data_IF_190503678841
#
_entry.id   IF_190503678841
#
_cell.length_a   1.000
_cell.length_b   1.000
_cell.length_c   1.000
_cell.angle_alpha   90.00
_cell.angle_beta   90.00
_cell.angle_gamma   90.00
#
_symmetry.space_group_name_H-M   'P 1'
#
loop_
_entity.id
_entity.type
_entity.pdbx_description
1 polymer ?
#
# COMPACT_ATOMS: atom_id res chain seq x y z
N UNK A 1 -54.84 -23.69 39.85
CA UNK A 1 -54.50 -22.37 39.25
C UNK A 1 -53.95 -21.73 38.03
N UNK A 2 -53.96 -20.60 37.35
CA UNK A 2 -53.05 -20.23 36.36
C UNK A 2 -52.52 -21.12 35.95
N UNK A 3 -52.85 -20.64 34.44
CA UNK A 3 -52.77 -20.11 33.01
C UNK A 3 -51.21 -20.89 32.28
N UNK A 4 -51.64 -21.35 31.27
CA UNK A 4 -51.26 -20.62 29.85
C UNK A 4 -50.13 -20.49 29.34
N UNK A 5 -49.30 -21.00 28.34
CA UNK A 5 -49.92 -21.61 26.99
C UNK A 5 -48.75 -21.76 25.79
N UNK A 6 -48.70 -22.58 25.21
CA UNK A 6 -48.31 -23.24 24.31
C UNK A 6 -47.09 -22.28 23.27
N UNK A 7 -45.47 -22.86 23.05
CA UNK A 7 -45.13 -22.38 21.53
C UNK A 7 -44.85 -24.07 21.47
N UNK A 8 -44.75 -24.67 20.41
CA UNK A 8 -44.08 -24.96 18.96
C UNK A 8 -44.14 -24.06 18.04
N UNK A 9 -42.40 -23.95 17.85
CA UNK A 9 -42.34 -23.84 16.39
C UNK A 9 -41.15 -24.50 16.06
N UNK A 10 -41.06 -25.52 14.87
CA UNK A 10 -39.63 -25.91 13.99
C UNK A 10 -39.50 -24.52 13.14
N UNK A 11 -38.27 -24.17 12.92
CA UNK A 11 -37.95 -23.58 12.00
C UNK A 11 -36.83 -24.14 11.41
N UNK A 12 -36.16 -24.62 10.61
CA UNK A 12 -35.21 -24.06 9.27
C UNK A 12 -33.81 -24.59 9.86
N UNK A 13 -33.31 -25.93 9.05
CA UNK A 13 -32.01 -25.72 8.59
C UNK A 13 -31.36 -24.37 7.86
N UNK A 14 -30.86 -24.12 8.72
CA UNK A 14 -29.43 -23.01 8.41
C UNK A 14 -28.51 -23.39 7.18
N UNK A 15 -28.74 -23.55 6.15
CA UNK A 15 -28.12 -23.57 4.96
C UNK A 15 -26.89 -22.12 5.07
N UNK A 16 -25.70 -23.56 5.22
CA UNK A 16 -24.48 -22.32 5.20
C UNK A 16 -24.57 -21.92 4.10
N UNK A 17 -25.15 -20.77 3.19
CA UNK A 17 -24.61 -20.08 2.05
C UNK A 17 -23.02 -19.62 2.70
N UNK A 18 -22.81 -20.05 2.03
CA UNK A 18 -21.38 -19.61 1.39
C UNK A 18 -21.57 -18.39 0.86
N UNK A 19 -21.43 -17.17 1.47
CA UNK A 19 -20.99 -15.50 0.70
C UNK A 19 -19.72 -15.25 0.90
N UNK A 20 -18.76 -14.93 -0.26
CA UNK A 20 -17.89 -14.95 -0.42
C UNK A 20 -17.49 -13.36 -0.39
N UNK A 21 -17.73 -12.64 0.51
CA UNK A 21 -16.48 -10.94 1.21
C UNK A 21 -15.73 -11.26 1.06
N UNK A 22 -14.32 -11.79 0.61
CA UNK A 22 -13.22 -11.59 0.53
C UNK A 22 -13.18 -11.51 -0.65
N UNK A 23 -13.47 -10.38 -1.73
CA UNK A 23 -13.41 -9.93 -2.74
C UNK A 23 -12.57 -8.62 -2.34
N UNK A 24 -11.03 -8.58 -2.80
CA UNK A 24 -10.41 -8.11 -2.01
C UNK A 24 -10.82 -6.56 -3.56
N UNK A 25 -10.80 -5.90 -3.29
CA UNK A 25 -10.95 -4.30 -4.14
C UNK A 25 -9.73 -4.03 -4.72
N UNK A 26 -9.05 -4.70 -5.22
CA UNK A 26 -7.75 -4.83 -6.12
C UNK A 26 -8.50 -5.13 -7.62
N UNK A 27 -6.80 -3.81 -8.37
CA UNK A 27 -7.01 -3.90 -9.80
C UNK A 27 -6.36 -5.36 -10.35
N UNK A 28 -6.81 -6.34 -10.88
CA UNK A 28 -5.93 -7.67 -11.12
C UNK A 28 -4.96 -7.12 -12.21
N UNK A 29 -4.33 -5.89 -11.58
CA UNK A 29 -3.27 -5.56 -12.92
C UNK A 29 -1.94 -6.31 -13.01
N UNK A 30 -0.91 -6.93 -13.83
CA UNK A 30 0.09 -7.04 -14.09
C UNK A 30 0.91 -5.32 -13.80
N UNK A 31 1.74 -6.04 -12.53
CA UNK A 31 2.86 -4.82 -11.72
C UNK A 31 4.10 -4.74 -12.67
N UNK A 32 4.24 -5.73 -13.44
CA UNK A 32 6.05 -5.69 -13.89
C UNK A 32 5.81 -4.84 -15.11
N UNK A 33 5.11 -4.38 -16.00
CA UNK A 33 5.01 -3.43 -17.02
C UNK A 33 4.04 -2.32 -16.81
N UNK A 34 4.76 -0.57 -16.43
CA UNK A 34 3.87 0.04 -16.71
C UNK A 34 3.54 0.54 -18.03
N UNK A 35 2.39 0.89 -18.73
CA UNK A 35 1.89 1.09 -19.89
C UNK A 35 1.49 2.63 -19.71
N UNK A 36 1.57 3.48 -20.91
CA UNK A 36 0.40 4.58 -21.20
C UNK A 36 -0.14 4.48 -22.53
N UNK A 37 -1.48 5.40 -22.00
CA UNK A 37 -2.19 4.91 -22.99
C UNK A 37 -2.79 6.17 -23.44
N UNK A 38 -3.02 6.72 -24.20
CA UNK A 38 -3.34 7.98 -24.44
C UNK A 38 -4.98 7.82 -25.64
N UNK A 39 -6.11 7.99 -25.09
CA UNK A 39 -7.60 7.76 -25.46
C UNK A 39 -8.39 9.13 -25.04
N UNK A 40 -9.60 9.22 -25.51
CA UNK A 40 -10.63 9.97 -25.79
C UNK A 40 -11.37 9.40 -24.85
N UNK A 41 -12.17 10.69 -23.99
CA UNK A 41 -13.14 10.18 -22.78
C UNK A 41 -14.68 9.79 -23.58
N UNK A 42 -15.13 8.52 -23.27
CA UNK A 42 -16.20 7.93 -23.83
C UNK A 42 -17.40 8.67 -22.90
N UNK A 43 -16.80 8.56 -21.30
CA UNK A 43 -17.63 8.21 -20.10
C UNK A 43 -16.93 8.13 -18.80
N UNK A 44 -17.15 9.01 -17.90
CA UNK A 44 -16.73 9.35 -16.71
C UNK A 44 -17.80 9.16 -15.44
N UNK A 45 -17.13 7.60 -14.45
CA UNK A 45 -18.19 7.61 -13.58
C UNK A 45 -17.20 8.12 -11.78
N UNK A 46 -17.89 9.44 -11.72
CA UNK A 46 -17.27 9.69 -10.27
C UNK A 46 -18.21 8.96 -9.24
N UNK A 47 -18.08 8.14 -8.51
CA UNK A 47 -18.89 6.47 -8.16
C UNK A 47 -17.39 5.86 -7.07
N UNK A 48 -17.88 5.70 -5.89
CA UNK A 48 -17.45 4.61 -5.04
C UNK A 48 -18.13 2.94 -5.40
N UNK A 49 -17.25 1.77 -5.10
CA UNK A 49 -15.79 2.34 -4.89
C UNK A 49 -14.25 2.74 -5.72
N UNK A 50 -14.87 2.53 -6.82
CA UNK A 50 -13.74 2.92 -7.96
C UNK A 50 -14.12 3.87 -8.75
N UNK A 51 -13.56 5.60 -8.83
CA UNK A 51 -14.00 5.98 -9.94
C UNK A 51 -13.13 5.04 -11.58
N UNK A 52 -14.44 5.32 -12.34
CA UNK A 52 -13.69 4.49 -13.39
C UNK A 52 -13.90 6.07 -14.75
N UNK A 53 -12.85 5.83 -15.94
CA UNK A 53 -13.05 6.18 -16.90
C UNK A 53 -13.06 5.72 -18.38
N UNK A 54 -14.04 5.38 -19.41
CA UNK A 54 -13.93 4.79 -20.16
C UNK A 54 -13.35 5.61 -21.37
N UNK A 55 -12.62 5.13 -22.13
CA UNK A 55 -11.91 5.71 -23.53
C UNK A 55 -12.03 4.86 -24.81
N UNK A 56 -11.98 5.57 -25.59
CA UNK A 56 -11.71 5.30 -27.38
C UNK A 56 -10.26 5.69 -27.38
N UNK A 57 -9.39 4.61 -27.74
CA UNK A 57 -7.94 3.99 -28.11
C UNK A 57 -7.88 3.90 -29.46
N UNK A 58 -7.26 4.94 -30.40
CA UNK A 58 -6.90 4.57 -31.48
C UNK A 58 -6.07 3.81 -31.88
N UNK A 59 -5.81 2.33 -31.93
CA UNK A 59 -4.74 1.11 -32.02
C UNK A 59 -4.78 1.01 -34.23
N UNK A 60 -3.82 0.92 -34.89
CA UNK A 60 -3.42 1.21 -36.21
C UNK A 60 -4.72 0.16 -36.76
N UNK A 61 -5.15 1.64 -37.17
CA UNK A 61 -6.60 1.56 -38.02
C UNK A 61 -8.07 1.01 -37.74
N UNK A 62 -7.75 0.85 -36.25
CA UNK A 62 -8.75 0.22 -35.40
C UNK A 62 -8.96 1.10 -33.89
N UNK A 63 -10.53 1.35 -33.52
CA UNK A 63 -10.64 2.11 -31.98
C UNK A 63 -11.16 1.04 -31.20
N UNK A 64 -10.03 0.61 -29.89
CA UNK A 64 -10.13 0.21 -28.70
C UNK A 64 -11.19 0.71 -27.61
N UNK A 65 -11.99 0.10 -27.23
CA UNK A 65 -12.97 0.26 -25.94
C UNK A 65 -11.71 0.09 -24.73
N UNK A 66 -11.31 1.19 -23.95
CA UNK A 66 -10.94 1.26 -22.64
C UNK A 66 -11.75 1.20 -21.74
N UNK A 67 -11.55 0.44 -20.34
CA UNK A 67 -11.99 1.03 -18.81
C UNK A 67 -10.94 0.82 -17.81
N UNK A 68 -10.58 1.88 -17.80
CA UNK A 68 -9.73 2.45 -16.68
C UNK A 68 -9.75 2.91 -15.46
N UNK A 69 -9.23 3.12 -15.01
CA UNK A 69 -9.71 4.13 -13.23
C UNK A 69 -8.82 3.68 -12.44
N UNK A 70 -8.87 4.67 -10.70
CA UNK A 70 -8.55 4.45 -9.76
C UNK A 70 -8.55 4.53 -8.23
N UNK A 71 -8.61 5.15 -7.34
CA UNK A 71 -9.13 5.26 -6.23
C UNK A 71 -10.09 5.54 -6.42
N UNK A 72 -11.20 5.62 -4.60
CA UNK A 72 -12.48 5.96 -4.34
C UNK A 72 -12.41 7.67 -4.81
N UNK A 73 -13.77 7.90 -4.36
CA UNK A 73 -13.99 9.57 -4.25
C UNK A 73 -12.87 10.22 -3.67
N UNK A 74 -13.32 9.91 -2.24
CA UNK A 74 -12.62 10.32 -1.46
C UNK A 74 -10.99 10.77 -1.68
N UNK A 75 -10.35 9.75 -1.52
CA UNK A 75 -9.07 9.45 -1.99
C UNK A 75 -8.53 10.65 -3.66
N UNK A 76 -9.33 10.54 -4.27
CA UNK A 76 -9.15 11.26 -5.52
C UNK A 76 -9.14 12.51 -5.44
N UNK A 77 -9.95 13.47 -4.47
CA UNK A 77 -10.44 14.42 -3.86
C UNK A 77 -9.52 15.53 -3.32
N UNK A 78 -8.85 14.40 -2.29
CA UNK A 78 -7.28 15.04 -2.04
C UNK A 78 -6.47 15.73 -3.31
N UNK A 79 -6.30 15.12 -4.38
CA UNK A 79 -5.25 15.49 -5.75
C UNK A 79 -6.36 16.51 -6.68
N UNK A 80 -7.91 17.08 -6.14
CA UNK A 80 -8.09 17.76 -6.89
C UNK A 80 -9.07 17.36 -7.83
N UNK A 81 -9.63 16.29 -7.66
CA UNK A 81 -10.31 15.55 -8.36
C UNK A 81 -12.22 15.67 -8.15
N UNK A 82 -12.85 15.78 -8.63
CA UNK A 82 -14.32 15.84 -8.99
C UNK A 82 -15.23 15.42 -9.72
N UNK A 83 -16.49 15.74 -9.36
CA UNK A 83 -17.54 14.80 -10.44
C UNK A 83 -16.98 15.93 -12.30
N UNK A 84 -16.77 17.07 -12.10
CA UNK A 84 -16.45 17.86 -13.33
C UNK A 84 -14.96 17.78 -13.66
N UNK A 85 -14.30 16.88 -13.25
CA UNK A 85 -12.97 16.61 -13.86
C UNK A 85 -12.27 16.14 -15.01
N UNK A 86 -12.93 15.42 -15.75
CA UNK A 86 -13.41 14.98 -17.43
C UNK A 86 -14.94 14.75 -17.67
N UNK A 87 -14.74 14.85 -19.06
CA UNK A 87 -16.12 14.65 -20.10
C UNK A 87 -16.25 14.27 -20.96
N UNK A 88 -17.03 13.70 -21.79
CA UNK A 88 -16.76 13.16 -22.64
C UNK A 88 -15.94 14.13 -24.07
N UNK A 89 -15.06 13.38 -24.57
CA UNK A 89 -14.55 14.40 -25.62
C UNK A 89 -12.79 14.75 -25.29
N UNK A 90 -12.87 15.17 -24.29
CA UNK A 90 -11.09 15.46 -23.45
C UNK A 90 -10.78 13.90 -23.67
N UNK A 91 -9.32 14.71 -24.48
CA UNK A 91 -8.23 13.54 -24.62
C UNK A 91 -7.38 13.58 -23.41
N UNK A 92 -6.89 12.49 -23.16
CA UNK A 92 -6.37 12.33 -21.91
C UNK A 92 -5.11 11.41 -22.23
N UNK A 93 -4.05 11.20 -21.31
CA UNK A 93 -2.77 10.46 -21.71
C UNK A 93 -2.94 9.89 -20.26
N UNK A 94 -3.36 8.54 -20.26
CA UNK A 94 -3.31 7.34 -18.46
C UNK A 94 -1.86 6.62 -18.43
N UNK A 95 -1.27 6.93 -17.48
CA UNK A 95 -0.18 5.94 -17.08
C UNK A 95 -0.75 5.16 -15.64
N UNK A 96 -0.32 4.01 -15.74
CA UNK A 96 -0.27 2.76 -15.33
C UNK A 96 -0.41 1.77 -15.54
N UNK A 97 -0.92 0.31 -14.77
CA UNK A 97 -0.73 -0.85 -15.36
C UNK A 97 -2.16 -1.40 -15.76
N UNK A 98 -1.59 -2.74 -16.73
CA UNK A 98 -2.79 -3.52 -17.37
C UNK A 98 -3.42 -4.54 -16.36
N UNK A 99 -4.38 -4.89 -16.99
CA UNK A 99 -4.99 -5.69 -16.32
C UNK A 99 -4.49 -7.15 -16.41
N UNK A 100 -3.86 -8.43 -15.73
CA UNK A 100 -2.87 -9.26 -16.00
C UNK A 100 -4.05 -10.28 -17.56
N UNK A 101 -4.94 -10.24 -17.18
CA UNK A 101 -6.13 -10.97 -18.40
C UNK A 101 -5.95 -10.54 -19.70
N UNK A 102 -4.85 -9.28 -20.05
CA UNK A 102 -4.69 -8.74 -21.01
C UNK A 102 -6.12 -7.77 -21.94
N UNK A 103 -6.94 -8.21 -20.80
CA UNK A 103 -8.32 -6.73 -21.42
C UNK A 103 -7.54 -5.73 -21.90
N UNK A 104 -8.45 -5.01 -22.41
CA UNK A 104 -8.45 -3.34 -22.40
C UNK A 104 -9.16 -2.50 -20.97
N UNK A 105 -8.38 -2.87 -20.28
CA UNK A 105 -8.58 -2.66 -18.72
C UNK A 105 -7.05 -2.40 -17.81
N UNK A 106 -7.18 -0.88 -17.35
CA UNK A 106 -5.92 -0.35 -16.68
C UNK A 106 -6.31 0.29 -15.06
N UNK A 107 -5.67 0.10 -14.00
CA UNK A 107 -5.35 0.81 -13.09
C UNK A 107 -4.64 1.77 -13.68
N UNK A 108 -5.21 3.13 -13.56
CA UNK A 108 -4.02 4.41 -13.92
C UNK A 108 -3.62 5.01 -12.32
N UNK A 109 -2.39 5.14 -12.25
CA UNK A 109 -2.06 6.14 -11.55
C UNK A 109 -2.01 7.65 -11.65
N UNK A 110 -1.75 7.83 -12.68
CA UNK A 110 -1.73 9.36 -12.84
C UNK A 110 -2.75 9.67 -14.38
N UNK A 111 -2.94 10.91 -14.52
CA UNK A 111 -3.34 11.27 -15.91
C UNK A 111 -2.37 12.73 -16.37
N UNK A 112 -2.59 12.97 -17.37
CA UNK A 112 -2.32 14.01 -18.11
C UNK A 112 -3.34 14.77 -19.21
N UNK A 113 -4.12 15.63 -18.57
CA UNK A 113 -5.17 16.54 -18.84
C UNK A 113 -4.84 17.42 -20.34
N UNK A 114 -5.82 17.45 -21.23
CA UNK A 114 -5.92 18.05 -22.45
C UNK A 114 -4.63 19.53 -22.61
N UNK A 115 -5.00 20.84 -21.38
CA UNK A 115 -4.15 21.47 -20.81
C UNK A 115 -2.72 20.64 -20.06
N UNK A 116 -2.07 20.09 -20.17
CA UNK A 116 -1.30 19.41 -19.69
C UNK A 116 -0.97 19.40 -18.42
N UNK A 117 -1.97 19.85 -17.53
CA UNK A 117 -1.88 19.36 -16.00
C UNK A 117 -2.01 18.08 -15.59
N UNK A 118 -0.74 17.62 -15.00
CA UNK A 118 -0.76 15.92 -14.32
C UNK A 118 -1.39 15.81 -12.83
N UNK A 119 -2.56 14.86 -12.77
CA UNK A 119 -3.43 14.62 -12.05
C UNK A 119 -3.40 12.93 -11.83
N UNK A 120 -3.08 12.88 -10.27
CA UNK A 120 -2.38 11.73 -9.45
C UNK A 120 -3.79 11.14 -9.20
N UNK A 121 -4.11 9.79 -8.93
CA UNK A 121 -5.58 8.93 -8.81
C UNK A 121 -5.92 8.50 -7.54
N UNK A 122 -4.73 8.39 -6.82
CA UNK A 122 -4.59 8.25 -5.15
C UNK A 122 -3.77 9.42 -4.66
N UNK A 123 -4.51 9.87 -3.40
CA UNK A 123 -4.03 11.06 -2.59
C UNK A 123 -2.90 11.18 -2.37
N UNK A 124 -2.02 11.63 -2.21
CA UNK A 124 -1.02 12.10 -1.94
C UNK A 124 0.08 11.28 -1.56
N UNK A 125 0.43 10.67 -2.78
CA UNK A 125 1.16 9.72 -2.75
C UNK A 125 2.19 9.77 -3.51
N UNK A 126 3.20 10.34 -3.27
CA UNK A 126 4.24 9.64 -3.72
C UNK A 126 4.11 8.54 -3.62
N UNK A 127 4.08 7.98 -5.06
CA UNK A 127 4.01 6.73 -5.56
C UNK A 127 3.21 5.70 -5.43
N UNK A 128 2.41 4.74 -6.35
CA UNK A 128 1.67 3.77 -6.50
C UNK A 128 1.86 2.50 -5.33
N UNK A 129 0.81 1.89 -4.53
CA UNK A 129 1.36 0.69 -4.18
C UNK A 129 2.20 -0.44 -4.68
N UNK A 130 2.37 -0.08 -6.59
CA UNK A 130 3.31 -1.04 -7.30
C UNK A 130 4.60 -0.76 -7.46
N UNK A 131 4.78 0.64 -7.17
CA UNK A 131 6.12 1.28 -7.24
C UNK A 131 6.88 0.40 -6.08
N UNK A 132 6.47 0.39 -4.81
CA UNK A 132 7.11 -0.06 -3.70
C UNK A 132 6.77 -1.73 -3.64
N UNK A 133 6.22 -2.80 -4.47
CA UNK A 133 5.90 -4.15 -4.47
C UNK A 133 7.52 -4.73 -3.97
N UNK A 134 8.40 -4.05 -4.49
CA UNK A 134 10.20 -4.47 -4.05
C UNK A 134 10.00 -4.79 -2.16
N UNK A 135 9.29 -4.44 -1.37
CA UNK A 135 9.54 -4.24 -0.03
C UNK A 135 8.25 -5.48 0.47
N UNK A 136 6.95 -5.84 -0.04
CA UNK A 136 5.93 -6.81 0.11
C UNK A 136 6.37 -8.21 0.32
N UNK A 137 5.72 -8.26 1.53
CA UNK A 137 6.61 -9.75 2.39
C UNK A 137 6.95 -9.74 2.87
N UNK A 138 7.24 -11.08 3.27
CA UNK A 138 8.54 -10.98 4.39
C UNK A 138 9.83 -11.20 4.11
N UNK A 139 10.67 -10.76 5.33
CA UNK A 139 12.09 -10.43 5.21
C UNK A 139 12.84 -11.49 6.56
N UNK A 140 13.86 -11.70 6.52
CA UNK A 140 14.78 -12.46 7.90
C UNK A 140 15.87 -11.82 7.57
N UNK A 141 16.26 -11.45 8.86
CA UNK A 141 17.83 -10.84 9.03
C UNK A 141 19.08 -12.05 8.68
N UNK A 142 19.93 -11.74 7.75
CA UNK A 142 21.05 -12.55 8.02
C UNK A 142 21.93 -11.57 9.39
N UNK A 143 22.14 -12.01 10.18
CA UNK A 143 22.46 -11.42 11.53
C UNK A 143 23.96 -11.62 11.48
N UNK A 144 24.79 -12.18 10.25
CA UNK A 144 26.61 -12.64 10.53
C UNK A 144 26.73 -11.26 9.01
N UNK A 145 25.90 -11.36 8.20
CA UNK A 145 25.74 -9.67 7.47
C UNK A 145 25.78 -8.72 8.11
N UNK A 146 25.06 -8.64 9.34
CA UNK A 146 24.45 -7.36 10.32
C UNK A 146 25.15 -6.82 11.29
N UNK A 147 25.43 -5.41 11.20
CA UNK A 147 25.99 -4.70 12.39
C UNK A 147 25.13 -3.95 13.14
N UNK A 148 25.08 -4.55 14.52
CA UNK A 148 24.36 -4.51 15.34
C UNK A 148 25.02 -4.34 16.81
N UNK A 149 24.66 -3.05 17.53
CA UNK A 149 25.33 -2.55 19.04
C UNK A 149 25.32 -4.09 19.41
N UNK A 150 26.76 -3.63 20.19
CA UNK A 150 27.26 -5.36 21.48
C UNK A 150 25.42 -5.21 22.10
N UNK A 151 25.53 -4.95 23.04
CA UNK A 151 24.49 -4.83 23.27
C UNK A 151 23.18 -5.51 23.18
N UNK A 152 23.22 -5.90 21.72
CA UNK A 152 21.92 -6.27 20.87
C UNK A 152 21.72 -8.13 21.48
N UNK A 153 20.78 -8.23 22.09
CA UNK A 153 20.60 -9.69 22.21
C UNK A 153 19.62 -10.98 21.72
N UNK A 154 20.23 -10.87 20.38
CA UNK A 154 18.89 -11.66 19.25
C UNK A 154 19.65 -12.50 18.76
N UNK A 155 18.71 -13.88 18.60
CA UNK A 155 18.91 -15.17 17.83
C UNK A 155 18.26 -14.98 16.39
N UNK A 156 17.03 -14.30 16.02
CA UNK A 156 16.79 -14.06 14.50
C UNK A 156 15.53 -12.67 14.81
N UNK A 157 15.82 -11.54 14.10
CA UNK A 157 14.83 -11.01 13.62
C UNK A 157 14.41 -11.15 12.23
N UNK A 158 13.00 -10.82 12.31
CA UNK A 158 12.30 -10.91 10.55
C UNK A 158 11.58 -9.44 10.94
N UNK A 159 11.30 -8.66 9.18
CA UNK A 159 10.25 -7.81 8.84
C UNK A 159 8.99 -8.86 8.48
N UNK A 160 7.46 -8.23 7.70
CA UNK A 160 6.99 -8.29 7.01
C UNK A 160 6.52 -7.00 6.34
N UNK A 161 6.70 -6.45 5.20
CA UNK A 161 5.62 -5.23 4.89
C UNK A 161 4.47 -5.73 4.27
N UNK A 162 3.43 -4.95 4.42
CA UNK A 162 2.50 -5.11 3.82
C UNK A 162 2.25 -3.35 3.04
N UNK A 163 1.59 -3.17 2.05
CA UNK A 163 1.98 -1.72 1.14
C UNK A 163 0.04 -1.61 0.71
N UNK A 164 -0.23 -0.76 1.06
CA UNK A 164 -2.10 -0.34 0.60
C UNK A 164 -2.03 1.00 0.69
N UNK A 165 -2.20 1.44 -0.70
CA UNK A 165 -2.41 2.90 -0.80
C UNK A 165 -1.75 3.48 0.28
N UNK A 166 -1.75 4.61 0.71
CA UNK A 166 -1.16 5.85 1.64
C UNK A 166 -0.62 5.27 2.87
N UNK A 167 -0.15 3.81 3.26
CA UNK A 167 -0.10 3.00 4.11
C UNK A 167 1.13 1.90 3.89
N UNK A 168 1.78 2.45 4.93
CA UNK A 168 2.88 0.82 5.07
C UNK A 168 2.98 0.08 6.60
N UNK A 169 2.16 -0.71 6.58
CA UNK A 169 2.38 -1.79 7.69
C UNK A 169 3.76 -2.33 7.56
N UNK A 170 4.65 -2.21 8.68
CA UNK A 170 5.69 -2.76 9.23
C UNK A 170 5.46 -3.83 10.32
N UNK A 171 5.80 -4.95 10.35
CA UNK A 171 5.36 -6.02 11.69
C UNK A 171 6.59 -6.62 11.85
N UNK A 172 7.00 -6.48 13.06
CA UNK A 172 8.28 -7.29 13.50
C UNK A 172 7.96 -8.75 14.03
N UNK A 173 9.24 -9.63 13.89
CA UNK A 173 8.91 -10.77 14.72
C UNK A 173 10.30 -11.00 15.13
N UNK A 174 10.23 -10.84 16.54
CA UNK A 174 12.38 -10.61 16.99
C UNK A 174 11.92 -11.54 17.90
N UNK A 175 13.24 -12.89 17.72
CA UNK A 175 13.50 -13.50 18.96
C UNK A 175 14.63 -13.02 20.01
N UNK A 176 14.77 -13.55 21.25
CA UNK A 176 16.02 -13.00 21.58
C UNK A 176 16.91 -14.10 21.97
N UNK A 177 18.10 -14.16 22.29
CA UNK A 177 19.42 -15.75 22.61
C UNK A 177 18.37 -16.78 23.45
N UNK A 178 18.21 -16.21 24.26
CA UNK A 178 17.27 -17.13 24.79
C UNK A 178 15.88 -17.93 24.26
N UNK A 179 15.76 -17.42 23.20
CA UNK A 179 14.50 -18.27 22.42
C UNK A 179 13.29 -17.31 22.86
N UNK A 180 12.94 -16.55 23.77
CA UNK A 180 11.89 -16.01 24.17
C UNK A 180 12.02 -14.83 22.72
N UNK A 181 10.03 -14.69 22.58
CA UNK A 181 9.88 -13.95 21.71
C UNK A 181 9.57 -12.42 22.13
N UNK A 182 10.47 -11.72 21.52
CA UNK A 182 10.82 -10.05 22.09
C UNK A 182 10.18 -9.01 21.46
N UNK A 183 9.82 -9.31 20.25
CA UNK A 183 9.05 -7.95 18.97
C UNK A 183 8.22 -9.05 18.50
N UNK A 184 6.71 -8.73 17.94
CA UNK A 184 5.69 -8.75 17.51
C UNK A 184 4.80 -8.21 16.81
N UNK A 185 5.37 -6.52 17.34
CA UNK A 185 4.39 -5.26 16.80
C UNK A 185 4.18 -5.25 15.16
N UNK A 186 3.08 -4.47 15.00
CA UNK A 186 3.57 -4.15 14.31
C UNK A 186 2.90 -2.80 14.16
N UNK A 187 3.22 -1.65 13.06
CA UNK A 187 3.41 -0.43 12.93
C UNK A 187 2.58 0.09 11.85
N UNK A 188 1.89 0.90 11.78
CA UNK A 188 1.36 1.30 9.95
C UNK A 188 1.60 2.62 10.15
N UNK A 189 2.71 3.14 9.38
CA UNK A 189 2.71 4.64 8.89
C UNK A 189 1.88 5.14 7.43
N UNK A 190 1.46 6.47 7.72
CA UNK A 190 1.09 6.97 6.55
C UNK A 190 2.53 7.86 5.58
N UNK A 191 2.56 7.33 4.96
CA UNK A 191 3.44 7.74 3.76
C UNK A 191 3.45 9.02 3.49
N UNK A 192 3.17 10.22 4.05
CA UNK A 192 2.96 11.63 3.59
C UNK A 192 3.53 12.54 3.81
N UNK A 193 4.75 12.24 4.57
CA UNK A 193 6.11 13.09 5.00
C UNK A 193 5.62 13.67 6.00
N UNK A 194 4.38 13.47 6.79
CA UNK A 194 3.60 14.50 8.20
C UNK A 194 3.87 13.42 9.58
N UNK A 195 3.77 14.13 10.70
CA UNK A 195 3.54 14.03 11.96
C UNK A 195 2.31 12.79 12.28
N UNK A 196 2.58 11.71 12.73
CA UNK A 196 1.21 10.57 12.94
C UNK A 196 1.37 10.22 14.15
N UNK A 197 0.50 10.25 15.12
CA UNK A 197 1.05 9.57 16.71
C UNK A 197 1.15 8.27 16.47
N UNK A 198 1.86 7.73 17.15
CA UNK A 198 1.92 5.90 17.65
C UNK A 198 1.33 5.85 18.80
N UNK A 199 0.52 6.41 19.76
CA UNK A 199 0.09 6.40 20.71
C UNK A 199 -0.46 4.96 21.17
N UNK A 200 -0.77 4.64 20.25
CA UNK A 200 -1.35 2.67 20.71
C UNK A 200 -0.78 1.80 20.28
N UNK A 201 0.78 2.27 19.99
CA UNK A 201 2.16 1.35 20.06
C UNK A 201 3.35 1.72 21.35
N UNK A 202 3.20 2.78 21.30
CA UNK A 202 3.93 3.44 21.83
C UNK A 202 3.98 4.81 22.59
N UNK A 203 2.93 5.42 23.58
CA UNK A 203 2.72 6.53 24.30
C UNK A 203 3.44 7.47 23.78
N UNK A 204 3.35 8.90 23.37
CA UNK A 204 3.99 9.74 23.17
C UNK A 204 5.02 9.82 22.07
N UNK A 205 4.58 8.82 21.27
CA UNK A 205 5.58 8.99 20.20
C UNK A 205 4.98 9.02 18.56
N UNK A 206 5.44 9.85 18.48
CA UNK A 206 5.30 10.21 16.69
C UNK A 206 6.34 9.69 15.84
N UNK A 207 5.69 9.35 14.41
CA UNK A 207 6.32 8.94 13.56
C UNK A 207 5.75 9.73 12.38
N UNK A 208 7.13 9.90 11.58
CA UNK A 208 6.82 10.11 9.99
C UNK A 208 7.45 9.06 8.98
N UNK A 209 6.70 8.98 7.97
CA UNK A 209 7.13 7.85 7.08
C UNK A 209 7.06 8.92 5.82
N UNK A 210 8.24 8.69 4.42
CA UNK A 210 7.97 9.21 3.73
C UNK A 210 8.58 7.99 2.52
N UNK A 211 8.32 8.12 1.27
CA UNK A 211 9.21 7.16 0.03
C UNK A 211 10.57 8.12 -0.31
N UNK A 212 11.47 8.11 -0.98
CA UNK A 212 12.67 8.53 -1.42
C UNK A 212 13.00 7.48 -2.24
N UNK A 213 11.67 7.35 -3.19
CA UNK A 213 12.09 6.61 -4.82
C UNK A 213 11.44 5.01 -4.54
N UNK A 214 11.52 4.18 -5.27
CA UNK A 214 10.51 3.07 -5.68
C UNK A 214 11.23 1.94 -4.40
N UNK A 215 12.74 2.45 -4.30
CA UNK A 215 13.14 0.71 -3.28
C UNK A 215 13.49 1.45 -1.75
N UNK A 216 13.27 2.53 -1.16
CA UNK A 216 13.73 3.46 -0.09
C UNK A 216 12.25 4.15 0.63
N UNK A 217 12.45 3.31 2.42
CA UNK A 217 11.39 3.92 2.98
C UNK A 217 12.36 4.97 3.61
N UNK A 218 11.83 5.76 3.81
CA UNK A 218 12.58 6.72 5.08
C UNK A 218 11.33 6.83 6.49
N UNK A 219 11.96 6.42 7.44
CA UNK A 219 10.98 6.65 9.00
C UNK A 219 11.89 7.72 9.76
N UNK A 220 11.01 8.42 10.88
CA UNK A 220 11.54 9.09 11.41
C UNK A 220 10.51 9.19 13.05
N UNK A 221 11.12 8.65 14.22
CA UNK A 221 10.34 9.05 15.30
C UNK A 221 10.92 9.94 16.36
N UNK A 222 10.33 10.62 16.80
CA UNK A 222 10.42 11.37 17.65
C UNK A 222 9.51 10.90 18.82
N UNK A 223 10.30 10.91 20.07
CA UNK A 223 9.95 10.63 21.67
C UNK A 223 9.53 11.91 21.91
N UNK A 224 8.66 12.46 23.41
CA UNK A 224 8.15 13.43 23.72
C UNK A 224 9.71 14.35 24.35
N UNK A 225 10.49 13.51 25.16
CA UNK A 225 12.11 13.75 25.38
C UNK A 225 12.56 14.45 24.01
N UNK A 226 12.16 14.57 23.24
CA UNK A 226 13.17 14.86 21.65
C UNK A 226 14.18 14.03 21.24
N UNK A 227 13.92 13.19 21.84
CA UNK A 227 14.79 11.92 21.54
C UNK A 227 14.75 11.82 19.83
N UNK A 228 15.03 11.89 18.65
CA UNK A 228 14.88 11.57 17.30
C UNK A 228 15.80 9.99 17.18
N UNK A 229 15.12 9.02 16.17
CA UNK A 229 15.53 8.19 15.68
C UNK A 229 14.80 8.52 14.42
N UNK A 230 16.11 7.90 13.33
CA UNK A 230 16.14 7.87 11.83
C UNK A 230 15.94 6.11 11.42
N UNK A 231 15.22 5.60 10.57
CA UNK A 231 15.04 4.61 10.45
C UNK A 231 14.35 4.05 8.86
N UNK A 232 16.03 3.85 8.18
CA UNK A 232 15.74 3.79 6.89
C UNK A 232 15.82 2.18 6.50
N UNK A 233 15.20 2.25 5.24
CA UNK A 233 14.54 0.96 4.88
C UNK A 233 15.00 1.01 3.28
N UNK A 234 15.85 -0.21 2.56
CA UNK A 234 16.26 0.13 1.10
C UNK A 234 16.46 -1.34 0.72
N UNK A 235 15.61 -1.37 -0.22
CA UNK A 235 15.82 -2.74 -1.13
C UNK A 235 16.93 -2.47 -2.35
N UNK A 236 17.28 -3.56 -2.58
CA UNK A 236 18.68 -3.70 -3.73
C UNK A 236 17.85 -4.20 -5.10
N UNK A 237 17.95 -3.20 -6.08
CA UNK A 237 17.95 -3.25 -7.47
C UNK A 237 16.92 -4.47 -7.70
N UNK A 238 17.86 -5.91 -7.49
CA UNK A 238 17.27 -7.28 -7.87
C UNK A 238 16.01 -7.56 -6.94
N UNK A 239 15.57 -6.85 -6.00
CA UNK A 239 14.65 -7.22 -4.95
C UNK A 239 15.26 -8.54 -3.60
N UNK A 240 16.52 -8.86 -3.98
CA UNK A 240 16.83 -9.56 -3.03
C UNK A 240 17.20 -9.53 -1.49
N UNK A 241 17.33 -8.19 -1.22
CA UNK A 241 18.31 -7.81 0.19
C UNK A 241 17.53 -6.48 0.46
N UNK A 242 17.17 -6.17 1.48
CA UNK A 242 16.68 -5.16 2.11
C UNK A 242 17.96 -4.51 3.79
N UNK A 243 17.73 -3.42 3.39
CA UNK A 243 18.94 -2.94 4.26
C UNK A 243 17.66 -1.99 5.06
N UNK A 244 18.19 -2.48 6.26
CA UNK A 244 17.67 -1.54 7.54
C UNK A 244 19.00 -0.62 8.27
N UNK A 245 18.57 0.63 7.89
CA UNK A 245 19.78 1.54 8.44
C UNK A 245 19.32 2.31 9.65
N UNK A 246 19.58 2.18 11.39
CA UNK A 246 18.53 2.67 11.95
C UNK A 246 19.96 3.79 12.87
N UNK A 247 19.65 4.67 12.69
CA UNK A 247 21.00 5.96 13.49
C UNK A 247 19.77 6.45 14.46
N UNK A 248 20.48 6.36 16.26
CA UNK A 248 19.62 6.98 17.34
C UNK A 248 20.89 7.09 18.19
N UNK A 249 19.76 6.73 19.76
CA UNK A 249 20.81 6.62 21.12
C UNK A 249 21.86 5.33 20.76
N UNK A 250 21.81 4.60 20.10
CA UNK A 250 22.34 3.50 20.09
C UNK A 250 23.86 3.29 19.44
N UNK A 251 23.87 4.45 18.35
CA UNK A 251 24.50 4.43 17.49
C UNK A 251 23.86 4.24 15.94
N UNK A 252 24.49 4.06 15.17
CA UNK A 252 24.61 3.70 13.90
C UNK A 252 24.61 2.28 14.01
N UNK A 253 23.41 1.66 13.34
CA UNK A 253 23.00 0.18 13.25
C UNK A 253 22.86 -0.27 11.61
N UNK A 254 23.02 -1.05 11.01
CA UNK A 254 22.72 -1.46 9.82
C UNK A 254 22.10 -3.31 10.07
N UNK A 255 20.82 -3.94 9.48
CA UNK A 255 20.54 -5.42 9.59
C UNK A 255 20.16 -5.18 8.46
N UNK A 256 20.88 -6.07 7.92
CA UNK A 256 20.77 -7.04 6.70
C UNK A 256 19.63 -7.92 6.54
N UNK A 257 18.57 -7.68 6.03
CA UNK A 257 17.65 -8.83 5.39
C UNK A 257 17.55 -9.51 4.38
N UNK A 258 17.30 -11.15 3.84
CA UNK A 258 17.24 -11.45 2.82
C UNK A 258 15.44 -12.05 2.47
N UNK A 259 15.04 -12.30 1.35
CA UNK A 259 13.66 -12.65 0.80
C UNK A 259 14.22 -14.68 1.77
N UNK A 260 12.73 -14.88 2.88
CA UNK A 260 12.83 -16.26 2.94
C UNK A 260 12.89 -17.40 1.71
N UNK A 261 13.80 -18.30 1.66
CA UNK A 261 13.66 -19.37 0.40
C UNK A 261 12.56 -20.20 0.86
#
# INVERSE_FOLDING_TARGET
>A
MRRLLTHAPGVIGILLAASPLLAHHAWPVDRTTEITITGTVTGYSWADPHVTIALDVEATGTIEKWKVGGSNKKNMAVNGWDKHTLKPGDVITGIGFRYRDRSHAAQLRKIVLPSGKEMDLYGGLAAHPADFSAFEGRWVADLAASQLHSGVQVRSIGLAFGIGGDRVRITDNVVSTAGKQIGQGTIEFITDDRDHPLDRVVPGMVARARWAGPRRLETVFTRRSGVVERVNYEVSADGTTLTNTTEGPLGLQRVIFRRPR
#
